data_IF_895912056928
#
_entry.id   IF_895912056928
#
_cell.length_a   1.000
_cell.length_b   1.000
_cell.length_c   1.000
_cell.angle_alpha   90.00
_cell.angle_beta   90.00
_cell.angle_gamma   90.00
#
_symmetry.space_group_name_H-M   'P 1'
#
loop_
_entity.id
_entity.type
_entity.pdbx_description
1 polymer ?
#
# COMPACT_ATOMS: atom_id res chain seq x y z
N UNK A 1 28.61 25.31 -10.32
CA UNK A 1 28.85 23.75 -9.20
C UNK A 1 30.18 23.67 -8.16
N UNK A 2 31.43 24.09 -8.95
CA UNK A 2 32.50 24.33 -7.80
C UNK A 2 32.11 24.70 -6.69
N UNK A 3 31.39 25.97 -6.32
CA UNK A 3 30.79 26.18 -4.79
C UNK A 3 30.13 25.08 -3.82
N UNK A 4 28.88 24.43 -4.93
CA UNK A 4 28.34 23.60 -4.34
C UNK A 4 29.00 22.42 -3.59
N UNK A 5 29.84 22.02 -4.94
CA UNK A 5 31.11 20.54 -4.48
C UNK A 5 31.83 21.30 -3.29
N UNK A 6 32.38 22.17 -3.69
CA UNK A 6 33.04 22.57 -2.13
C UNK A 6 32.20 22.45 -0.93
N UNK A 7 30.63 22.98 -0.61
CA UNK A 7 29.73 22.91 0.24
C UNK A 7 29.20 21.42 0.95
N UNK A 8 29.26 20.77 -0.48
CA UNK A 8 28.97 19.43 -0.04
C UNK A 8 30.41 18.36 0.22
N UNK A 9 31.64 18.62 0.18
CA UNK A 9 32.57 18.35 0.77
C UNK A 9 32.91 18.60 1.82
N UNK A 10 32.54 20.05 2.59
CA UNK A 10 32.98 20.40 3.81
C UNK A 10 31.48 19.60 4.80
N UNK A 11 30.78 19.49 4.47
CA UNK A 11 29.13 19.09 5.07
C UNK A 11 29.18 17.42 5.41
N UNK A 12 30.04 16.65 3.97
CA UNK A 12 30.09 15.27 4.05
C UNK A 12 31.27 14.76 4.25
N UNK A 13 32.28 14.83 4.89
CA UNK A 13 33.63 14.18 4.24
C UNK A 13 33.72 12.77 3.34
N UNK A 14 34.27 12.68 2.56
CA UNK A 14 34.35 11.39 1.84
C UNK A 14 35.61 10.26 2.78
N UNK A 15 35.08 9.66 2.81
CA UNK A 15 35.84 8.12 3.49
C UNK A 15 36.77 8.28 2.65
N UNK A 16 38.43 7.97 3.11
CA UNK A 16 39.58 7.78 2.50
C UNK A 16 39.87 6.26 1.63
N UNK A 17 38.58 5.28 1.74
CA UNK A 17 39.06 4.29 0.21
C UNK A 17 37.52 4.47 -0.27
N UNK A 18 36.89 5.84 -0.05
CA UNK A 18 35.92 6.01 -1.22
C UNK A 18 35.59 7.17 -1.91
N UNK A 19 37.18 7.49 -2.34
CA UNK A 19 37.85 9.14 -2.67
C UNK A 19 37.11 8.67 -3.81
N UNK A 20 35.78 10.20 -4.09
CA UNK A 20 35.65 11.11 -5.36
C UNK A 20 34.01 10.73 -5.73
N UNK A 21 33.13 9.71 -4.92
CA UNK A 21 32.37 8.91 -5.97
C UNK A 21 31.10 10.36 -6.26
N UNK A 22 30.85 10.93 -5.20
CA UNK A 22 29.66 12.28 -4.75
C UNK A 22 30.19 13.16 -5.67
N UNK A 23 31.46 13.67 -5.40
CA UNK A 23 32.21 14.88 -6.06
C UNK A 23 31.89 15.28 -7.98
N UNK A 24 32.13 13.69 -7.90
CA UNK A 24 32.33 13.40 -9.42
C UNK A 24 30.87 13.13 -10.10
N UNK A 25 30.26 12.76 -9.03
CA UNK A 25 28.72 12.67 -9.43
C UNK A 25 27.98 13.86 -9.81
N UNK A 26 28.50 15.08 -8.85
CA UNK A 26 28.37 17.09 -9.01
C UNK A 26 28.28 17.10 -10.25
N UNK A 27 30.04 16.81 -10.50
CA UNK A 27 30.50 17.29 -11.44
C UNK A 27 29.72 17.01 -12.84
N UNK A 28 29.02 15.71 -12.98
CA UNK A 28 28.41 15.00 -14.17
C UNK A 28 26.94 15.83 -14.79
N UNK A 29 26.08 15.75 -13.37
CA UNK A 29 25.20 16.05 -13.68
C UNK A 29 25.24 18.03 -13.53
N UNK A 30 26.45 18.45 -13.24
CA UNK A 30 26.15 20.07 -13.63
C UNK A 30 26.65 19.76 -14.78
N UNK A 31 27.54 19.66 -15.56
CA UNK A 31 28.06 19.14 -16.88
C UNK A 31 26.64 18.88 -17.95
N UNK A 32 25.89 17.57 -17.07
CA UNK A 32 24.53 17.43 -17.89
C UNK A 32 23.38 18.45 -17.66
N UNK A 33 23.64 18.87 -16.71
CA UNK A 33 22.53 20.66 -17.04
C UNK A 33 22.84 21.44 -17.39
N UNK A 34 23.98 21.88 -17.67
CA UNK A 34 24.57 22.94 -18.71
C UNK A 34 24.18 22.62 -19.79
N UNK A 35 23.65 21.72 -20.39
CA UNK A 35 23.57 21.69 -21.99
C UNK A 35 22.03 22.16 -22.11
N UNK A 36 20.95 22.30 -20.84
CA UNK A 36 19.88 22.81 -20.57
C UNK A 36 19.80 24.41 -20.71
N UNK A 37 18.79 25.35 -21.16
CA UNK A 37 18.61 26.76 -20.83
C UNK A 37 18.23 27.03 -19.28
N UNK A 38 18.47 27.96 -18.73
CA UNK A 38 17.88 28.24 -17.64
C UNK A 38 19.36 29.17 -17.35
N UNK A 39 19.02 30.36 -16.09
CA UNK A 39 19.59 30.92 -15.41
C UNK A 39 20.08 30.54 -13.86
N UNK A 40 19.14 29.54 -13.44
CA UNK A 40 19.57 29.01 -12.13
C UNK A 40 19.34 27.42 -12.55
N UNK A 41 20.23 26.41 -11.53
CA UNK A 41 19.94 24.74 -11.60
C UNK A 41 18.77 24.42 -11.49
N UNK A 42 17.81 24.95 -11.15
CA UNK A 42 16.32 24.72 -10.58
C UNK A 42 15.48 24.78 -12.30
N UNK A 43 15.69 26.10 -13.15
CA UNK A 43 15.40 26.46 -14.02
C UNK A 43 16.11 24.72 -15.16
N UNK A 44 17.08 24.82 -15.24
CA UNK A 44 17.46 24.03 -16.29
C UNK A 44 17.45 22.43 -15.83
N UNK A 45 17.19 22.10 -14.39
CA UNK A 45 16.35 20.74 -13.80
C UNK A 45 14.82 20.23 -14.71
N UNK A 46 14.53 21.78 -14.61
CA UNK A 46 12.92 21.85 -15.11
C UNK A 46 13.28 21.36 -16.78
N UNK A 47 14.18 22.01 -17.06
CA UNK A 47 13.83 22.09 -19.01
C UNK A 47 14.57 20.98 -19.26
N UNK A 48 15.36 20.05 -18.59
CA UNK A 48 16.03 18.67 -19.08
C UNK A 48 15.10 17.61 -19.04
N UNK A 49 13.71 17.91 -18.46
CA UNK A 49 13.00 16.86 -18.68
C UNK A 49 12.85 15.61 -17.75
N UNK A 50 13.79 15.30 -16.64
CA UNK A 50 14.06 14.38 -15.77
C UNK A 50 13.02 14.56 -14.48
N UNK A 51 12.10 15.61 -14.71
CA UNK A 51 11.11 15.44 -13.82
C UNK A 51 9.60 14.59 -14.60
N UNK A 52 9.69 14.69 -15.01
CA UNK A 52 8.33 14.06 -16.30
C UNK A 52 9.13 12.43 -16.30
N UNK A 53 10.40 12.27 -17.23
CA UNK A 53 10.50 10.64 -17.16
C UNK A 53 10.55 10.23 -15.92
N UNK A 54 9.89 8.84 -15.83
CA UNK A 54 9.87 8.03 -14.98
C UNK A 54 11.37 6.93 -15.30
N UNK A 55 12.36 7.45 -15.90
CA UNK A 55 13.43 7.08 -15.47
C UNK A 55 14.40 7.79 -14.05
N UNK A 56 15.14 6.40 -13.46
CA UNK A 56 15.97 6.89 -12.64
C UNK A 56 16.98 7.75 -13.59
N UNK A 57 17.39 8.92 -12.95
CA UNK A 57 18.09 9.80 -13.71
C UNK A 57 19.67 9.61 -14.05
N UNK A 58 20.10 8.02 -12.75
CA UNK A 58 21.11 7.36 -13.10
C UNK A 58 21.31 6.91 -14.61
N UNK A 59 20.06 6.71 -15.16
CA UNK A 59 19.77 6.05 -16.58
C UNK A 59 20.24 7.56 -17.86
N UNK A 60 20.09 8.59 -17.20
CA UNK A 60 20.54 9.63 -17.92
C UNK A 60 22.14 9.64 -17.76
N UNK A 61 22.91 9.29 -17.07
CA UNK A 61 24.38 9.09 -17.24
C UNK A 61 24.90 9.06 -18.78
N UNK A 62 25.65 10.09 -19.05
CA UNK A 62 26.03 9.80 -20.52
C UNK A 62 26.97 9.16 -20.64
N UNK A 63 27.68 8.36 -19.40
CA UNK A 63 28.45 7.15 -19.27
C UNK A 63 27.88 5.84 -18.96
N UNK A 64 27.53 4.72 -19.68
CA UNK A 64 26.93 3.54 -19.57
C UNK A 64 27.34 2.59 -18.57
N UNK A 65 28.18 3.18 -17.30
CA UNK A 65 28.83 2.07 -16.58
C UNK A 65 27.83 2.46 -15.33
N UNK A 66 28.14 0.60 -14.75
CA UNK A 66 27.23 0.71 -13.37
C UNK A 66 27.81 1.77 -12.61
N UNK A 67 28.75 1.98 -12.12
CA UNK A 67 29.54 3.18 -11.21
C UNK A 67 29.24 4.06 -11.93
N UNK A 68 29.25 4.62 -13.07
CA UNK A 68 28.87 5.92 -13.54
C UNK A 68 27.08 6.56 -13.10
N UNK A 69 26.49 5.56 -13.22
CA UNK A 69 24.97 5.74 -12.82
C UNK A 69 24.85 5.89 -11.14
N UNK A 70 25.85 5.18 -10.12
CA UNK A 70 25.65 5.43 -8.97
C UNK A 70 26.24 6.48 -8.61
N UNK A 71 27.40 7.17 -9.28
CA UNK A 71 28.08 8.25 -8.60
C UNK A 71 27.10 9.39 -9.41
N UNK A 72 26.20 8.90 -10.35
CA UNK A 72 25.21 9.74 -10.78
C UNK A 72 24.38 10.33 -9.87
N UNK A 73 23.55 9.29 -9.34
CA UNK A 73 22.73 9.12 -7.99
C UNK A 73 23.27 10.05 -7.20
N UNK A 74 24.07 9.90 -6.62
CA UNK A 74 24.97 10.49 -5.54
C UNK A 74 25.05 12.16 -5.67
N UNK A 75 25.47 12.07 -6.84
CA UNK A 75 25.29 13.25 -7.02
C UNK A 75 24.16 14.32 -7.07
N UNK A 76 22.95 13.53 -7.73
CA UNK A 76 21.85 14.23 -7.20
C UNK A 76 20.76 13.85 -5.99
N UNK A 77 21.19 12.86 -4.65
CA UNK A 77 21.00 12.88 -3.76
C UNK A 77 21.56 14.54 -2.90
N UNK A 78 22.57 14.44 -3.38
CA UNK A 78 23.51 15.98 -2.53
C UNK A 78 22.91 17.30 -3.20
N UNK A 79 22.42 17.20 -4.48
CA UNK A 79 21.90 18.48 -4.79
C UNK A 79 20.08 18.48 -4.06
N UNK A 80 19.70 17.27 -3.81
CA UNK A 80 17.96 17.33 -3.59
C UNK A 80 18.74 17.65 -1.96
N UNK A 81 19.49 17.07 -1.52
CA UNK A 81 19.60 17.31 0.15
C UNK A 81 20.16 18.94 0.33
N UNK A 82 20.92 19.44 -0.19
CA UNK A 82 20.99 20.35 -0.12
C UNK A 82 19.81 21.68 -0.88
N UNK A 83 18.29 21.19 -1.07
CA UNK A 83 17.40 22.04 -1.81
C UNK A 83 18.41 22.68 -3.29
N UNK A 84 19.67 22.96 -3.47
CA UNK A 84 19.86 23.22 -4.90
C UNK A 84 18.36 22.97 -6.20
N UNK A 85 18.12 22.15 -6.00
CA UNK A 85 17.06 21.18 -6.49
C UNK A 85 15.84 20.86 -5.94
N UNK A 86 14.58 21.31 -6.14
CA UNK A 86 13.64 20.36 -5.73
C UNK A 86 12.65 20.49 -7.06
N UNK A 87 13.05 18.67 -7.20
CA UNK A 87 12.69 17.69 -8.04
C UNK A 87 10.71 17.21 -8.11
N UNK A 88 10.18 16.96 -8.68
CA UNK A 88 9.00 16.61 -8.56
C UNK A 88 8.80 15.67 -7.65
N UNK A 89 7.86 15.38 -6.63
CA UNK A 89 7.59 13.88 -6.33
C UNK A 89 7.73 12.25 -7.14
N UNK A 90 7.34 12.48 -8.14
CA UNK A 90 7.61 11.38 -9.18
C UNK A 90 8.93 11.64 -9.45
N UNK A 91 9.71 12.22 -9.88
CA UNK A 91 11.32 12.03 -10.19
C UNK A 91 11.94 11.88 -9.04
N UNK A 92 11.59 12.61 -7.71
CA UNK A 92 12.00 12.24 -6.62
C UNK A 92 12.87 10.39 -6.20
N UNK A 93 10.81 9.76 -6.43
CA UNK A 93 10.91 8.53 -6.17
C UNK A 93 11.42 7.52 -7.24
N UNK A 94 11.78 7.83 -8.14
CA UNK A 94 12.03 7.63 -9.47
C UNK A 94 13.78 6.78 -9.25
N UNK A 95 14.10 7.30 -8.26
CA UNK A 95 15.71 7.66 -7.89
C UNK A 95 15.75 6.57 -6.60
N UNK A 96 17.02 5.79 -6.89
CA UNK A 96 17.41 4.98 -5.94
C UNK A 96 18.45 5.65 -4.99
N UNK A 97 17.66 6.48 -3.94
CA UNK A 97 18.76 7.33 -2.96
C UNK A 97 18.56 6.23 -1.61
N UNK A 98 19.80 5.97 -1.50
CA UNK A 98 20.08 4.96 -0.38
C UNK A 98 20.86 5.60 0.90
N UNK A 99 21.22 7.00 1.01
CA UNK A 99 21.62 7.47 2.26
C UNK A 99 20.88 8.87 2.00
N UNK A 100 19.62 9.01 1.86
CA UNK A 100 19.19 10.87 1.38
C UNK A 100 19.01 10.66 2.80
N UNK A 101 18.50 10.32 3.60
CA UNK A 101 17.79 10.74 5.13
C UNK A 101 19.27 11.28 6.05
N UNK A 102 19.88 10.47 6.02
CA UNK A 102 20.99 10.81 6.32
C UNK A 102 21.72 11.97 5.94
N UNK A 103 22.57 11.89 4.68
CA UNK A 103 22.90 13.32 4.05
C UNK A 103 21.96 14.45 4.50
N UNK A 104 20.14 14.36 4.23
CA UNK A 104 19.68 15.42 4.13
C UNK A 104 19.72 15.89 5.67
N UNK A 105 19.45 15.36 6.38
CA UNK A 105 19.33 15.73 7.92
C UNK A 105 20.71 16.57 8.46
N UNK A 106 22.21 16.01 8.03
CA UNK A 106 22.92 16.88 8.14
C UNK A 106 23.06 17.89 7.58
N UNK A 107 22.53 18.05 6.26
CA UNK A 107 22.51 19.18 5.29
C UNK A 107 21.46 20.33 5.75
N UNK A 108 20.40 19.61 6.71
CA UNK A 108 19.53 20.86 7.32
C UNK A 108 19.76 21.52 8.40
N UNK A 109 20.55 20.49 9.16
CA UNK A 109 21.29 20.41 10.61
C UNK A 109 20.20 21.59 11.33
N UNK A 110 18.64 20.86 11.44
CA UNK A 110 17.83 21.43 12.57
C UNK A 110 17.50 20.51 13.60
N UNK A 111 17.64 20.63 14.93
CA UNK A 111 17.23 19.91 15.68
C UNK A 111 16.47 19.70 16.01
N UNK A 112 15.33 20.19 15.45
CA UNK A 112 13.88 19.47 16.00
C UNK A 112 13.94 18.19 14.89
N UNK A 113 14.30 17.99 13.56
CA UNK A 113 14.58 17.10 13.15
C UNK A 113 15.50 15.98 13.51
N UNK A 114 16.34 16.48 14.16
CA UNK A 114 17.20 15.55 14.98
C UNK A 114 16.33 14.56 15.59
N UNK A 115 15.35 15.82 16.73
CA UNK A 115 14.86 14.86 18.16
C UNK A 115 13.84 13.90 17.82
N UNK A 116 13.09 14.33 16.12
CA UNK A 116 12.40 13.18 15.68
C UNK A 116 12.88 12.25 15.14
N UNK A 117 14.26 12.03 14.54
CA UNK A 117 15.25 10.88 14.70
C UNK A 117 14.98 9.86 15.45
N UNK A 118 15.79 10.56 16.73
CA UNK A 118 15.94 9.90 17.91
C UNK A 118 14.71 9.56 18.09
N UNK A 119 13.45 9.93 17.97
CA UNK A 119 12.40 9.14 18.73
C UNK A 119 11.77 8.30 18.09
N UNK A 120 12.22 8.25 16.52
CA UNK A 120 12.16 7.14 16.00
C UNK A 120 12.99 5.95 15.78
N UNK A 121 13.75 6.41 16.49
CA UNK A 121 14.95 5.11 16.68
C UNK A 121 14.46 4.30 18.15
N UNK A 122 14.04 5.20 18.56
CA UNK A 122 13.64 4.65 20.26
C UNK A 122 12.33 3.82 20.27
N UNK A 123 11.31 3.70 19.10
CA UNK A 123 10.34 2.90 18.85
C UNK A 123 10.53 1.41 18.78
N UNK A 124 9.75 0.70 18.97
CA UNK A 124 9.49 -0.75 18.58
C UNK A 124 10.01 -1.51 17.71
N UNK A 125 9.36 -0.59 16.36
CA UNK A 125 9.51 -0.66 15.08
C UNK A 125 10.45 -1.09 14.70
N UNK A 126 10.58 -2.31 13.61
CA UNK A 126 12.05 -2.61 12.63
C UNK A 126 12.51 -1.89 12.22
N UNK A 127 14.27 -2.34 12.00
CA UNK A 127 14.91 -0.97 11.24
C UNK A 127 14.98 -0.44 10.56
N UNK A 128 13.85 -1.70 9.48
CA UNK A 128 13.30 -0.94 7.87
C UNK A 128 12.16 -0.04 7.90
N UNK A 129 11.15 0.04 9.15
CA UNK A 129 10.36 0.93 8.99
C UNK A 129 10.82 2.49 9.52
N UNK A 130 11.48 2.30 10.37
CA UNK A 130 12.36 3.48 11.13
C UNK A 130 13.29 4.11 9.66
N UNK A 131 13.87 3.40 9.29
CA UNK A 131 14.75 3.80 8.07
C UNK A 131 13.46 5.05 6.92
N UNK A 132 12.43 4.16 6.48
CA UNK A 132 11.45 4.71 5.78
C UNK A 132 10.51 5.59 6.46
N UNK A 133 10.49 5.62 7.92
CA UNK A 133 10.10 6.68 8.61
C UNK A 133 10.55 8.17 8.33
N UNK A 134 12.19 7.96 8.72
CA UNK A 134 12.85 9.49 8.84
C UNK A 134 12.90 9.34 6.92
N UNK A 135 13.08 8.58 6.06
CA UNK A 135 13.13 8.87 4.32
C UNK A 135 11.37 9.66 4.21
N UNK A 136 10.61 9.50 4.37
CA UNK A 136 9.40 9.97 4.04
C UNK A 136 9.55 11.46 4.75
N UNK A 137 9.70 11.52 6.01
CA UNK A 137 9.95 12.91 6.47
C UNK A 137 10.69 13.90 5.28
N UNK A 138 11.67 13.59 5.28
CA UNK A 138 12.84 14.20 4.51
C UNK A 138 12.56 14.21 3.14
N UNK A 139 11.78 13.50 2.44
CA UNK A 139 11.35 13.33 1.51
C UNK A 139 9.93 14.18 1.01
N UNK A 140 9.07 14.29 2.20
CA UNK A 140 8.45 15.65 2.04
C UNK A 140 9.07 17.33 2.48
N UNK A 141 9.86 17.55 3.22
CA UNK A 141 10.51 18.78 3.50
C UNK A 141 11.11 18.60 2.28
N UNK A 142 11.64 18.07 1.49
CA UNK A 142 12.16 18.47 0.32
C UNK A 142 11.49 18.51 -0.83
N UNK A 143 10.37 17.96 -1.12
CA UNK A 143 9.59 17.98 -2.15
C UNK A 143 8.77 19.73 -2.32
N UNK A 144 8.05 20.09 -0.89
CA UNK A 144 7.28 20.56 -0.34
C UNK A 144 8.30 22.25 -0.07
N UNK A 145 9.57 21.88 0.14
CA UNK A 145 10.67 23.07 -0.23
C UNK A 145 10.10 23.98 1.84
N UNK A 146 9.92 22.91 2.39
CA UNK A 146 9.97 23.63 3.79
C UNK A 146 10.43 22.86 4.87
N UNK A 147 10.51 23.99 6.53
CA UNK A 147 11.59 23.41 7.20
C UNK A 147 10.98 22.11 8.10
N UNK A 148 11.15 21.59 8.93
CA UNK A 148 10.54 20.58 9.51
C UNK A 148 9.71 21.35 10.69
N UNK A 149 9.85 22.83 11.72
CA UNK A 149 9.19 23.57 12.09
C UNK A 149 7.46 23.58 11.30
N UNK A 150 7.36 23.15 9.87
CA UNK A 150 6.62 24.42 8.83
C UNK A 150 5.58 22.79 8.36
N UNK A 151 6.26 21.62 8.87
CA UNK A 151 5.54 20.63 8.43
C UNK A 151 4.21 20.12 9.52
N UNK A 152 3.16 20.35 8.67
CA UNK A 152 2.04 20.72 9.33
C UNK A 152 1.36 19.19 9.29
N UNK A 153 0.41 18.80 9.79
CA UNK A 153 -0.39 17.24 9.25
C UNK A 153 -0.99 17.59 7.82
N UNK A 154 -1.38 18.57 7.57
CA UNK A 154 -2.06 18.70 6.25
C UNK A 154 -0.64 18.36 5.15
N UNK A 155 0.12 19.08 5.11
CA UNK A 155 1.39 19.18 4.25
C UNK A 155 1.94 17.41 4.35
N UNK A 156 1.81 17.24 5.45
CA UNK A 156 2.59 15.78 5.32
C UNK A 156 1.37 14.56 4.74
N UNK A 157 0.29 14.82 5.08
CA UNK A 157 -1.00 14.40 4.13
C UNK A 157 -1.06 14.12 2.85
N UNK A 158 -0.78 15.38 2.48
CA UNK A 158 -0.54 15.70 1.38
C UNK A 158 0.39 14.79 0.27
N UNK A 159 1.50 15.10 0.94
CA UNK A 159 3.18 13.70 0.39
C UNK A 159 2.39 12.64 0.43
N UNK A 160 1.84 12.26 1.40
CA UNK A 160 1.20 10.86 1.80
C UNK A 160 0.33 10.14 0.51
N UNK A 161 -0.81 11.13 0.03
CA UNK A 161 -1.43 11.13 -0.82
C UNK A 161 -0.84 11.17 -1.84
N UNK A 162 0.17 12.13 -2.50
CA UNK A 162 0.35 11.81 -3.78
C UNK A 162 1.28 11.00 -3.82
N UNK A 163 2.08 10.77 -2.82
CA UNK A 163 3.12 9.12 -3.02
C UNK A 163 2.10 8.08 -3.49
N UNK A 164 0.67 7.42 -3.15
CA UNK A 164 -0.17 6.25 -3.27
C UNK A 164 -0.60 6.91 -4.47
N UNK A 165 -0.75 7.82 -5.59
CA UNK A 165 -1.39 8.11 -6.23
C UNK A 165 -0.30 7.76 -7.11
N UNK A 166 0.97 7.99 -7.08
CA UNK A 166 2.49 7.61 -7.91
C UNK A 166 3.05 5.94 -8.35
N UNK A 167 2.22 5.08 -6.63
CA UNK A 167 3.41 4.39 -6.41
C UNK A 167 1.95 3.10 -6.93
N UNK A 168 2.57 2.55 -7.91
CA UNK A 168 1.67 1.08 -8.87
C UNK A 168 1.08 0.09 -7.72
N UNK A 169 -0.39 -0.13 -7.98
CA UNK A 169 -0.80 -1.20 -7.28
C UNK A 169 0.03 -2.66 -7.02
N UNK A 170 1.22 -2.69 -7.37
CA UNK A 170 1.79 -3.80 -7.32
C UNK A 170 2.04 -4.29 -5.60
N UNK A 171 1.87 -5.96 -5.54
CA UNK A 171 1.26 -5.97 -4.29
C UNK A 171 3.11 -6.63 -3.11
N UNK A 172 3.70 -5.67 -3.62
CA UNK A 172 5.05 -5.34 -2.21
C UNK A 172 4.41 -4.16 -1.67
N UNK A 173 3.22 -4.63 -0.80
CA UNK A 173 3.15 -3.63 0.81
C UNK A 173 3.69 -2.74 1.13
N UNK A 174 4.79 -2.13 0.41
CA UNK A 174 5.36 -1.34 0.87
C UNK A 174 5.01 0.16 0.74
N UNK A 175 4.34 0.04 -0.63
CA UNK A 175 3.52 1.51 -0.87
C UNK A 175 2.69 2.05 0.17
N UNK A 176 1.69 1.11 0.93
CA UNK A 176 0.93 1.01 1.27
C UNK A 176 0.97 1.75 3.15
N UNK A 177 2.17 1.77 3.45
CA UNK A 177 2.68 2.38 4.53
C UNK A 177 3.08 3.30 4.64
N UNK A 178 3.47 3.82 3.56
CA UNK A 178 4.18 5.15 3.41
C UNK A 178 3.32 6.31 4.38
N UNK A 179 4.28 6.80 5.08
CA UNK A 179 4.25 7.81 6.47
C UNK A 179 3.43 7.55 7.24
N UNK A 180 3.41 5.99 7.62
CA UNK A 180 2.66 5.69 8.93
C UNK A 180 3.53 6.17 10.23
N UNK A 181 4.37 5.56 10.13
CA UNK A 181 5.20 5.55 11.72
C UNK A 181 5.61 7.04 11.92
N UNK A 182 6.02 7.38 10.45
CA UNK A 182 6.45 9.07 10.38
C UNK A 182 5.46 10.14 11.22
N UNK A 183 3.99 9.32 10.93
CA UNK A 183 3.20 10.02 11.63
C UNK A 183 2.90 9.89 12.98
N UNK A 184 2.78 8.48 13.25
CA UNK A 184 2.19 8.82 14.77
C UNK A 184 3.76 9.08 15.54
N UNK A 185 5.01 9.35 15.29
CA UNK A 185 6.03 9.83 15.94
C UNK A 185 6.02 11.26 15.95
N UNK A 186 5.63 11.62 14.97
CA UNK A 186 5.40 13.55 14.91
C UNK A 186 4.29 13.82 15.46
N UNK A 187 2.93 13.00 16.00
CA UNK A 187 2.36 12.76 16.88
C UNK A 187 2.62 12.67 18.37
N UNK A 188 3.58 11.25 18.56
CA UNK A 188 3.63 11.27 19.84
C UNK A 188 5.01 12.50 20.69
N UNK A 189 5.65 12.92 19.61
CA UNK A 189 6.51 13.47 19.92
C UNK A 189 5.62 15.40 20.28
N UNK A 190 4.18 15.78 20.27
CA UNK A 190 4.08 16.70 20.02
C UNK A 190 4.45 17.56 18.67
N UNK A 191 4.75 17.51 17.67
CA UNK A 191 5.19 18.21 16.31
C UNK A 191 3.65 18.17 16.02
N UNK A 192 3.16 17.31 16.20
CA UNK A 192 1.69 17.67 15.75
C UNK A 192 0.83 17.85 16.61
N UNK A 193 0.02 19.45 16.85
CA UNK A 193 -1.36 19.86 17.60
C UNK A 193 -2.23 18.23 17.96
N UNK A 194 -2.45 18.24 19.12
CA UNK A 194 -3.20 17.46 19.88
C UNK A 194 -4.39 17.10 19.19
N UNK A 195 -5.10 18.41 18.51
CA UNK A 195 -6.09 18.21 17.84
C UNK A 195 -6.31 17.40 16.17
N UNK A 196 -4.67 17.04 15.82
CA UNK A 196 -5.02 15.90 14.88
C UNK A 196 -4.92 14.53 14.87
N UNK A 197 -5.47 14.01 14.22
CA UNK A 197 -5.54 12.31 14.40
C UNK A 197 -4.50 11.82 15.08
N UNK A 198 -4.39 10.78 15.89
CA UNK A 198 -2.90 10.71 16.35
C UNK A 198 -2.67 9.12 15.00
N UNK A 199 -3.14 9.21 14.15
CA UNK A 199 -3.24 8.12 12.88
C UNK A 199 -2.91 8.86 11.45
N UNK A 200 -2.02 8.55 10.57
CA UNK A 200 -2.18 8.92 9.55
C UNK A 200 -3.35 8.16 8.90
N UNK A 201 -3.92 7.30 9.35
CA UNK A 201 -5.22 6.59 9.01
C UNK A 201 -6.40 7.25 9.24
N UNK A 202 -5.98 7.90 10.95
CA UNK A 202 -7.13 8.69 11.29
C UNK A 202 -7.54 9.83 10.08
N UNK A 203 -6.48 10.56 10.07
CA UNK A 203 -5.96 11.97 9.12
C UNK A 203 -6.73 11.96 7.83
N UNK A 204 -6.15 10.42 7.29
CA UNK A 204 -6.79 9.95 5.43
C UNK A 204 -8.41 9.56 5.62
N UNK A 205 -9.12 9.32 6.72
CA UNK A 205 -10.28 9.26 6.65
C UNK A 205 -11.24 10.53 6.18
N UNK A 206 -11.34 10.35 4.99
CA UNK A 206 -12.84 11.12 4.48
C UNK A 206 -13.36 11.34 5.51
N UNK A 207 -14.02 12.94 5.92
CA UNK A 207 -15.45 12.79 6.53
C UNK A 207 -16.41 12.08 5.94
N UNK A 208 -16.86 11.16 7.06
CA UNK A 208 -18.47 10.47 7.02
C UNK A 208 -19.41 11.52 5.69
N UNK A 209 -19.55 10.71 4.95
CA UNK A 209 -20.50 11.38 3.85
C UNK A 209 -21.70 11.16 4.53
N UNK A 210 -22.43 12.84 4.07
CA UNK A 210 -24.05 13.27 4.07
C UNK A 210 -24.72 11.97 3.30
N UNK A 211 -25.82 11.82 3.77
CA UNK A 211 -26.44 11.20 3.02
C UNK A 211 -26.85 11.43 1.21
N UNK A 212 -27.32 12.66 0.90
CA UNK A 212 -26.96 14.29 -0.20
C UNK A 212 -25.61 13.39 -0.99
N UNK A 213 -24.43 13.61 0.19
CA UNK A 213 -22.68 13.44 -0.42
C UNK A 213 -22.91 11.93 -0.97
N UNK A 214 -23.40 10.72 -0.47
CA UNK A 214 -23.15 9.87 -0.91
C UNK A 214 -24.27 9.14 -2.35
N UNK A 215 -25.34 9.92 -2.31
CA UNK A 215 -26.17 10.06 -3.83
C UNK A 215 -25.17 10.68 -4.76
N UNK A 216 -24.94 12.14 -4.22
CA UNK A 216 -24.26 12.92 -5.18
C UNK A 216 -22.73 12.44 -5.88
N UNK A 217 -21.99 11.20 -5.26
CA UNK A 217 -21.27 10.39 -6.22
C UNK A 217 -21.29 9.82 -7.57
N UNK A 218 -22.71 9.93 -7.88
CA UNK A 218 -23.19 9.57 -8.61
C UNK A 218 -24.16 10.40 -9.66
N UNK A 219 -24.15 10.46 -10.81
CA UNK A 219 -24.44 11.51 -11.53
C UNK A 219 -25.97 10.98 -12.22
N UNK A 220 -26.53 11.30 -11.15
CA UNK A 220 -27.89 10.92 -11.70
C UNK A 220 -29.06 12.12 -12.14
N UNK A 221 -29.41 11.80 -13.44
CA UNK A 221 -30.11 12.71 -14.43
C UNK A 221 -31.24 13.46 -13.69
N UNK A 222 -31.96 12.43 -13.00
CA UNK A 222 -33.21 13.01 -12.70
C UNK A 222 -33.41 13.26 -11.51
N UNK A 223 -33.46 14.95 -11.05
CA UNK A 223 -33.73 14.91 -9.83
C UNK A 223 -34.84 15.04 -9.31
N UNK A 224 -36.23 14.57 -9.60
CA UNK A 224 -36.92 13.93 -8.61
C UNK A 224 -36.58 12.79 -7.69
N UNK A 225 -36.47 11.50 -8.67
CA UNK A 225 -35.48 10.42 -7.67
C UNK A 225 -34.41 10.46 -7.08
N UNK A 226 -33.15 11.43 -7.59
CA UNK A 226 -32.35 11.94 -6.74
C UNK A 226 -32.39 12.15 -5.37
N UNK A 227 -33.72 13.29 -4.90
CA UNK A 227 -34.31 13.76 -3.54
C UNK A 227 -34.68 12.37 -3.12
N UNK A 228 -35.62 11.40 -3.89
CA UNK A 228 -36.06 10.36 -3.16
C UNK A 228 -34.71 9.23 -2.50
N UNK A 229 -34.29 9.11 -3.63
CA UNK A 229 -32.96 8.51 -2.74
C UNK A 229 -32.57 9.04 -1.38
N UNK A 230 -32.12 10.53 -1.35
CA UNK A 230 -31.83 10.63 -0.74
C UNK A 230 -32.65 10.94 0.59
N UNK A 231 -33.82 11.31 0.50
CA UNK A 231 -34.78 11.37 1.99
C UNK A 231 -35.09 9.77 2.08
N UNK A 232 -34.89 8.93 1.23
CA UNK A 232 -34.80 7.83 1.44
C UNK A 232 -33.92 6.59 2.80
N UNK A 233 -32.55 7.31 2.16
CA UNK A 233 -31.49 7.10 3.04
C UNK A 233 -31.78 7.84 4.52
N UNK A 234 -31.82 8.65 4.23
CA UNK A 234 -31.90 9.54 5.81
C UNK A 234 -32.69 9.10 6.73
N UNK A 235 -33.95 8.33 6.04
CA UNK A 235 -34.58 7.80 6.60
C UNK A 235 -34.58 6.46 7.41
N UNK A 236 -33.88 5.63 6.28
CA UNK A 236 -33.15 4.93 6.93
C UNK A 236 -32.06 4.58 7.75
N UNK A 237 -31.33 5.86 7.28
CA UNK A 237 -29.69 5.96 8.45
C UNK A 237 -30.01 6.22 9.81
N UNK A 238 -31.39 6.28 10.58
CA UNK A 238 -32.16 6.58 11.56
C UNK A 238 -31.77 4.98 12.63
N UNK A 239 -31.61 3.43 11.50
CA UNK A 239 -32.16 2.35 12.04
C UNK A 239 -30.62 1.72 11.90
N UNK A 240 -30.04 2.33 11.11
CA UNK A 240 -29.02 1.21 10.82
C UNK A 240 -27.30 1.90 10.88
N UNK A 241 -26.01 1.47 10.98
CA UNK A 241 -24.64 1.69 10.92
C UNK A 241 -24.61 2.72 9.64
N UNK A 242 -23.66 3.30 10.00
CA UNK A 242 -22.88 4.02 8.85
C UNK A 242 -22.38 3.23 7.41
N UNK A 243 -21.82 2.41 7.97
CA UNK A 243 -21.34 1.33 6.95
C UNK A 243 -22.18 0.68 5.89
N UNK A 244 -22.96 0.09 6.71
CA UNK A 244 -24.48 -0.21 6.11
C UNK A 244 -25.35 0.59 5.40
N UNK A 245 -25.47 1.57 5.58
CA UNK A 245 -26.06 3.25 4.71
C UNK A 245 -25.25 3.28 3.89
N UNK A 246 -24.20 3.33 4.00
CA UNK A 246 -22.96 4.19 2.33
C UNK A 246 -23.27 2.77 1.59
N UNK A 247 -23.19 1.67 2.39
CA UNK A 247 -23.46 0.13 1.40
C UNK A 247 -24.67 0.51 0.53
N UNK A 248 -26.03 0.84 1.19
CA UNK A 248 -27.06 1.05 0.94
C UNK A 248 -26.92 2.12 -0.53
N UNK A 249 -26.61 3.46 -0.22
CA UNK A 249 -26.53 3.82 -0.77
C UNK A 249 -26.01 3.91 -2.40
N UNK A 250 -24.52 3.15 -1.92
CA UNK A 250 -24.12 2.68 -3.40
C UNK A 250 -24.71 1.54 -4.43
N UNK A 251 -25.85 0.96 -3.46
CA UNK A 251 -26.56 -0.66 -4.33
C UNK A 251 -27.74 0.71 -4.60
N UNK A 252 -28.40 1.34 -4.30
CA UNK A 252 -29.86 1.95 -4.88
C UNK A 252 -29.11 2.81 -6.09
N UNK A 253 -27.95 3.69 -5.64
CA UNK A 253 -28.13 4.88 -6.53
C UNK A 253 -27.30 4.27 -7.88
N UNK A 254 -26.26 4.04 -7.82
CA UNK A 254 -25.18 3.32 -8.82
C UNK A 254 -25.78 1.64 -9.53
N UNK A 255 -25.78 1.00 -8.97
CA UNK A 255 -26.60 -0.48 -9.36
C UNK A 255 -27.93 -0.63 -9.24
N UNK A 256 -28.64 0.02 -9.27
CA UNK A 256 -30.03 0.44 -9.85
C UNK A 256 -30.62 1.58 -10.17
N UNK A 257 -30.37 2.99 -10.02
CA UNK A 257 -30.84 3.93 -10.32
C UNK A 257 -30.21 4.43 -11.67
N UNK A 258 -28.92 4.55 -11.50
CA UNK A 258 -28.22 5.01 -12.23
C UNK A 258 -28.17 3.91 -13.67
N UNK A 259 -27.93 2.72 -13.16
CA UNK A 259 -28.07 1.53 -14.52
C UNK A 259 -29.42 1.40 -15.19
N UNK A 260 -30.56 2.04 -14.04
CA UNK A 260 -31.92 1.90 -14.96
C UNK A 260 -32.10 3.13 -16.18
N UNK A 261 -31.39 4.65 -15.49
CA UNK A 261 -31.32 5.91 -16.25
C UNK A 261 -30.07 5.77 -17.34
N UNK A 262 -29.48 5.11 -17.43
CA UNK A 262 -28.79 4.69 -18.46
C UNK A 262 -29.31 3.69 -19.63
N UNK A 263 -29.94 2.47 -19.06
CA UNK A 263 -30.82 1.79 -19.97
C UNK A 263 -32.67 2.54 -20.60
N UNK A 264 -32.82 3.21 -19.52
CA UNK A 264 -33.76 3.99 -20.42
C UNK A 264 -33.83 5.61 -19.61
N UNK A 265 -33.22 6.53 -20.49
CA UNK A 265 -32.90 7.96 -19.88
C UNK A 265 -34.47 8.67 -19.31
N UNK A 266 -35.76 8.12 -20.28
CA UNK A 266 -36.72 8.83 -20.43
C UNK A 266 -37.82 8.35 -18.42
N UNK A 267 -36.72 7.11 -18.30
CA UNK A 267 -37.48 6.43 -16.86
C UNK A 267 -37.47 7.91 -16.16
N UNK A 268 -38.85 8.26 -15.20
CA UNK A 268 -38.78 9.22 -14.38
C UNK A 268 -39.08 8.69 -12.86
N UNK A 269 -40.07 7.81 -12.97
CA UNK A 269 -40.43 6.81 -11.98
C UNK A 269 -39.72 5.74 -11.25
N UNK A 270 -40.83 4.79 -10.05
CA UNK A 270 -40.34 3.35 -9.84
C UNK A 270 -40.96 2.57 -10.41
N UNK A 271 -41.99 2.77 -11.15
CA UNK A 271 -42.55 1.88 -11.92
C UNK A 271 -41.85 1.41 -13.26
N UNK A 272 -40.85 0.37 -13.26
CA UNK A 272 -40.21 -0.46 -13.76
C UNK A 272 -40.45 -1.30 -14.72
N UNK A 273 -40.98 -1.56 -16.21
CA UNK A 273 -40.88 -2.64 -16.66
C UNK A 273 -40.53 -3.94 -16.93
N UNK A 274 -41.35 -4.75 -16.55
CA UNK A 274 -40.46 -6.59 -17.08
C UNK A 274 -39.37 -6.74 -17.38
N UNK A 275 -39.53 -6.06 -18.83
CA UNK A 275 -37.91 -5.92 -19.91
C UNK A 275 -37.17 -5.01 -19.34
N UNK A 276 -37.36 -4.01 -18.66
CA UNK A 276 -36.47 -3.12 -18.09
C UNK A 276 -35.24 -3.60 -17.04
N UNK A 277 -36.36 -4.57 -16.53
CA UNK A 277 -35.52 -4.69 -15.05
C UNK A 277 -34.83 -6.30 -15.89
N UNK A 278 -35.09 -6.82 -17.07
CA UNK A 278 -34.51 -7.71 -17.72
C UNK A 278 -33.53 -7.81 -18.08
N UNK A 279 -32.97 -6.43 -18.74
CA UNK A 279 -31.66 -5.90 -18.87
C UNK A 279 -31.15 -5.36 -17.98
N UNK A 280 -31.66 -4.75 -16.60
CA UNK A 280 -31.04 -4.36 -15.77
C UNK A 280 -30.18 -5.67 -14.99
N UNK A 281 -31.15 -6.58 -15.05
CA UNK A 281 -30.50 -7.61 -14.19
C UNK A 281 -29.57 -8.11 -14.66
N UNK A 282 -28.78 -8.32 -16.34
CA UNK A 282 -28.82 -9.27 -17.18
C UNK A 282 -27.02 -7.80 -16.63
N UNK A 283 -26.89 -6.58 -16.66
CA UNK A 283 -25.99 -5.67 -16.71
C UNK A 283 -25.35 -6.19 -15.11
N UNK A 284 -26.05 -6.31 -13.99
CA UNK A 284 -25.58 -6.54 -12.81
C UNK A 284 -24.62 -7.92 -12.24
N UNK A 285 -25.01 -8.60 -13.34
CA UNK A 285 -24.02 -10.15 -13.95
C UNK A 285 -22.29 -10.22 -13.58
N UNK A 286 -22.08 -8.47 -14.31
CA UNK A 286 -20.66 -8.47 -14.17
C UNK A 286 -20.23 -7.01 -13.21
N UNK A 287 -18.83 -7.00 -13.02
CA UNK A 287 -18.30 -5.70 -12.35
C UNK A 287 -17.89 -5.20 -13.40
N UNK A 288 -17.75 -3.29 -13.02
CA UNK A 288 -16.57 -2.51 -14.07
C UNK A 288 -15.93 -2.68 -14.69
N UNK A 289 -15.33 -4.12 -13.83
CA UNK A 289 -13.53 -4.59 -14.49
C UNK A 289 -13.68 -5.67 -15.25
N UNK A 290 -15.33 -6.08 -15.75
CA UNK A 290 -15.50 -7.24 -16.77
C UNK A 290 -15.37 -8.29 -15.65
N UNK A 291 -15.00 -8.73 -14.47
CA UNK A 291 -15.37 -9.91 -13.66
C UNK A 291 -16.78 -10.07 -13.29
N UNK A 292 -16.88 -11.37 -12.70
CA UNK A 292 -18.28 -11.98 -12.80
C UNK A 292 -18.74 -11.45 -11.01
N UNK A 293 -20.15 -10.49 -11.19
CA UNK A 293 -20.18 -10.49 -9.78
C UNK A 293 -20.82 -11.26 -8.82
N UNK A 294 -20.20 -11.87 -7.51
CA UNK A 294 -20.60 -12.25 -6.73
C UNK A 294 -21.80 -11.92 -6.00
N UNK A 295 -22.13 -10.55 -5.60
CA UNK A 295 -23.07 -9.58 -4.56
C UNK A 295 -24.48 -9.48 -4.85
N UNK A 296 -24.67 -9.97 -6.14
CA UNK A 296 -26.15 -10.04 -6.98
C UNK A 296 -26.88 -10.10 -6.27
N UNK A 297 -27.23 -11.25 -5.04
CA UNK A 297 -28.24 -11.39 -4.29
C UNK A 297 -28.31 -10.08 -3.35
N UNK A 298 -27.52 -9.28 -2.79
CA UNK A 298 -27.30 -8.31 -2.12
C UNK A 298 -27.97 -7.07 -3.16
N UNK A 299 -27.52 -7.12 -4.14
CA UNK A 299 -27.91 -5.69 -5.19
C UNK A 299 -29.99 -6.06 -4.96
N UNK A 300 -30.12 -7.10 -5.17
CA UNK A 300 -31.79 -7.36 -5.29
C UNK A 300 -32.39 -7.41 -4.18
N UNK A 301 -31.93 -7.76 -3.16
CA UNK A 301 -32.40 -7.41 -1.94
C UNK A 301 -32.72 -5.95 -1.22
N UNK A 302 -31.47 -5.48 -1.78
CA UNK A 302 -31.55 -3.92 -1.03
C UNK A 302 -32.46 -3.24 -2.04
N UNK A 303 -32.38 -3.49 -3.21
CA UNK A 303 -33.95 -2.99 -3.97
C UNK A 303 -35.27 -3.35 -3.54
N UNK A 304 -35.50 -4.68 -3.74
CA UNK A 304 -36.55 -5.13 -3.24
C UNK A 304 -36.88 -4.63 -1.76
N UNK A 305 -36.02 -4.23 -0.77
CA UNK A 305 -36.11 -3.66 0.73
C UNK A 305 -36.98 -2.12 0.30
N UNK A 306 -35.99 -1.36 -0.27
CA UNK A 306 -36.66 -0.15 -0.98
C UNK A 306 -37.95 0.02 -1.17
N UNK A 307 -38.41 -0.45 -2.48
CA UNK A 307 -39.59 -0.87 -2.43
C UNK A 307 -40.61 -1.05 -1.63
N UNK A 308 -40.28 -2.21 -0.78
CA UNK A 308 -41.19 -2.50 0.54
C UNK A 308 -41.76 -1.21 1.70
N UNK A 309 -40.37 -0.80 1.80
CA UNK A 309 -40.37 0.30 2.64
C UNK A 309 -40.95 1.70 2.52
N UNK A 310 -40.68 1.96 1.06
CA UNK A 310 -41.20 2.78 0.75
C UNK A 310 -42.78 2.52 0.82
N UNK A 311 -43.36 1.34 0.02
CA UNK A 311 -44.90 1.06 -0.23
C UNK A 311 -45.31 0.86 1.80
N UNK A 312 -44.74 0.76 2.49
CA UNK A 312 -45.45 0.38 3.52
C UNK A 312 -45.23 2.22 4.34
N UNK A 313 -44.55 2.75 4.76
CA UNK A 313 -44.45 4.22 4.61
C UNK A 313 -44.97 5.13 4.03
N UNK A 314 -45.48 4.83 2.51
CA UNK A 314 -46.89 5.62 1.98
C UNK A 314 -47.81 5.29 2.49
N UNK A 315 -48.03 4.39 3.54
CA UNK A 315 -49.41 3.97 4.52
C UNK A 315 -49.91 4.76 5.73
N UNK A 316 -48.32 5.29 5.97
CA UNK A 316 -48.14 5.98 7.00
C UNK A 316 -47.58 7.67 7.25
N UNK A 317 -47.31 7.88 5.48
CA UNK A 317 -46.45 9.40 5.52
C UNK A 317 -47.20 9.00 4.44
N UNK A 318 -48.26 9.42 3.96
CA UNK A 318 -48.49 9.79 2.30
C UNK A 318 -48.04 10.54 1.95
N UNK A 319 -47.89 12.03 2.18
CA UNK A 319 -47.89 12.94 1.67
C UNK A 319 -46.01 13.51 1.09
N UNK A 320 -45.27 12.15 1.63
CA UNK A 320 -43.97 12.37 1.33
C UNK A 320 -43.75 10.72 0.65
N UNK A 321 -44.17 9.86 0.60
CA UNK A 321 -43.68 8.24 -0.10
C UNK A 321 -44.91 7.78 -1.12
N UNK A 322 -46.25 8.36 -1.21
CA UNK A 322 -47.59 7.64 -1.72
C UNK A 322 -47.32 8.47 -2.93
N UNK A 323 -46.64 9.17 -3.70
CA UNK A 323 -46.47 9.39 -5.09
C UNK A 323 -45.25 8.48 -5.40
N UNK A 324 -44.28 8.37 -4.70
CA UNK A 324 -43.40 7.26 -5.36
C UNK A 324 -44.15 5.75 -4.98
N UNK A 325 -44.59 4.79 -4.12
CA UNK A 325 -45.39 3.87 -4.15
C UNK A 325 -45.34 2.94 -5.68
N UNK A 326 -44.69 2.31 -5.59
CA UNK A 326 -44.73 1.16 -6.92
C UNK A 326 -44.66 -0.35 -6.87
N UNK A 327 -45.15 -1.02 -8.03
CA UNK A 327 -44.87 -2.47 -7.73
C UNK A 327 -43.17 -3.05 -7.90
N UNK A 328 -43.05 -3.67 -7.15
CA UNK A 328 -41.67 -4.43 -7.00
C UNK A 328 -41.23 -4.75 -8.12
N UNK A 329 -40.26 -4.73 -8.93
CA UNK A 329 -39.81 -5.38 -10.07
C UNK A 329 -39.27 -6.99 -10.16
N UNK A 330 -38.68 -6.99 -8.67
CA UNK A 330 -37.63 -8.07 -8.41
C UNK A 330 -38.40 -8.89 -7.84
N UNK A 331 -38.79 -10.37 -8.39
CA UNK A 331 -39.58 -11.25 -8.21
C UNK A 331 -39.19 -12.20 -6.98
N UNK A 332 -39.90 -12.67 -6.30
CA UNK A 332 -39.35 -13.46 -5.41
C UNK A 332 -38.56 -15.07 -5.06
N UNK A 333 -38.39 -15.14 -7.23
CA UNK A 333 -37.71 -16.70 -7.52
C UNK A 333 -36.39 -16.23 -7.25
N UNK A 334 -35.73 -14.95 -7.91
CA UNK A 334 -34.63 -14.41 -8.36
C UNK A 334 -33.88 -14.38 -7.03
N UNK A 335 -34.11 -13.72 -5.75
CA UNK A 335 -33.35 -14.03 -4.46
C UNK A 335 -33.16 -15.27 -4.16
N UNK A 336 -34.53 -15.91 -4.02
CA UNK A 336 -34.33 -17.77 -3.63
C UNK A 336 -33.35 -18.43 -4.35
N UNK A 337 -33.40 -18.14 -5.88
CA UNK A 337 -32.10 -18.98 -6.57
C UNK A 337 -30.91 -18.66 -6.32
N UNK A 338 -30.61 -17.23 -5.83
CA UNK A 338 -29.33 -16.77 -5.80
C UNK A 338 -28.97 -17.05 -4.52
N UNK A 339 -29.73 -16.95 -3.45
CA UNK A 339 -29.77 -17.26 -1.73
C UNK A 339 -29.35 -18.97 -1.67
N UNK A 340 -29.71 -19.53 -2.50
CA UNK A 340 -29.70 -21.39 -2.74
C UNK A 340 -28.27 -21.43 -2.95
N UNK A 341 -27.87 -20.34 -4.75
CA UNK A 341 -26.49 -21.12 -4.85
C UNK A 341 -25.86 -20.75 -3.93
N UNK A 342 -25.56 -19.07 -3.32
CA UNK A 342 -24.76 -18.75 -1.94
C UNK A 342 -24.89 -19.66 -1.33
N UNK A 343 -25.87 -20.69 -0.49
CA UNK A 343 -26.06 -21.39 0.40
C UNK A 343 -24.90 -23.05 -0.03
N UNK A 344 -25.37 -23.37 -1.45
CA UNK A 344 -24.72 -24.61 -1.79
C UNK A 344 -23.25 -24.39 -1.95
N UNK A 345 -22.19 -23.13 -2.19
CA UNK A 345 -21.21 -22.62 -2.33
C UNK A 345 -20.54 -22.72 -0.86
N UNK A 346 -21.06 -22.50 0.23
CA UNK A 346 -21.02 -22.56 1.52
C UNK A 346 -21.03 -24.02 2.12
N UNK A 347 -21.78 -24.97 1.90
CA UNK A 347 -21.78 -26.12 1.96
C UNK A 347 -21.15 -27.13 1.54
N UNK A 348 -20.30 -27.12 0.36
CA UNK A 348 -19.48 -26.85 -0.16
C UNK A 348 -17.90 -27.56 0.44
N UNK A 349 -17.89 -25.67 1.10
CA UNK A 349 -16.93 -25.48 1.42
C UNK A 349 -16.77 -25.84 2.67
N UNK A 350 -17.75 -25.63 3.63
CA UNK A 350 -18.04 -26.77 4.67
C UNK A 350 -18.06 -28.26 4.60
N UNK A 351 -18.26 -28.75 3.47
CA UNK A 351 -17.76 -30.42 3.60
C UNK A 351 -16.97 -30.38 2.92
N UNK A 352 -16.04 -29.92 2.28
CA UNK A 352 -14.23 -29.76 2.39
C UNK A 352 -13.61 -29.42 3.48
N UNK A 353 -14.06 -28.72 4.28
CA UNK A 353 -13.31 -28.57 5.91
C UNK A 353 -13.68 -29.90 6.39
N UNK A 354 -14.93 -30.30 6.43
CA UNK A 354 -15.22 -31.87 7.42
C UNK A 354 -14.95 -33.03 6.74
N UNK A 355 -13.98 -32.76 5.12
CA UNK A 355 -13.48 -34.51 4.67
C UNK A 355 -11.89 -34.00 5.55
N UNK A 356 -11.41 -32.71 5.34
CA UNK A 356 -9.82 -32.71 5.66
C UNK A 356 -9.53 -32.73 7.36
N UNK A 357 -10.49 -32.00 8.03
CA UNK A 357 -10.54 -31.58 9.39
C UNK A 357 -9.54 -32.83 10.33
N UNK A 358 -10.21 -34.01 9.65
CA UNK A 358 -9.44 -35.32 10.19
C UNK A 358 -8.16 -35.65 9.88
N UNK A 359 -7.77 -34.98 8.91
CA UNK A 359 -6.22 -34.87 8.29
C UNK A 359 -5.50 -33.69 9.07
N UNK A 360 -6.31 -33.11 9.89
CA UNK A 360 -5.02 -32.07 10.59
C UNK A 360 -4.24 -32.44 11.14
N UNK A 361 -4.36 -33.20 12.21
CA UNK A 361 -2.93 -33.51 13.19
C UNK A 361 -2.11 -33.73 12.57
N UNK A 362 -2.21 -34.64 11.31
CA UNK A 362 -1.10 -35.82 10.50
C UNK A 362 -0.50 -34.39 10.00
N UNK A 363 -1.66 -33.62 9.09
CA UNK A 363 -0.27 -31.94 8.43
C UNK A 363 -0.05 -31.40 9.75
N UNK A 364 0.14 -30.98 10.96
CA UNK A 364 0.64 -30.67 11.81
C UNK A 364 1.97 -31.30 12.25
N UNK A 365 2.20 -32.42 12.23
CA UNK A 365 3.22 -33.44 12.78
C UNK A 365 3.83 -33.14 11.69
N UNK A 366 3.41 -33.46 9.97
CA UNK A 366 4.52 -32.84 8.92
C UNK A 366 5.53 -31.51 9.10
N UNK A 367 4.49 -30.36 9.63
CA UNK A 367 5.05 -29.51 9.55
C UNK A 367 6.11 -29.29 10.64
N UNK A 368 5.57 -29.47 11.73
CA UNK A 368 6.37 -29.81 13.30
C UNK A 368 7.85 -30.23 12.80
N UNK A 369 7.96 -32.03 12.55
CA UNK A 369 8.69 -32.51 11.78
C UNK A 369 9.61 -31.72 11.22
N UNK A 370 9.15 -30.95 9.95
CA UNK A 370 10.03 -30.38 8.78
C UNK A 370 10.67 -29.23 9.63
N UNK A 371 9.78 -28.45 10.34
CA UNK A 371 10.66 -27.22 11.04
C UNK A 371 11.29 -27.94 12.31
N UNK A 372 11.56 -29.46 13.04
CA UNK A 372 12.37 -29.24 13.42
C UNK A 372 13.84 -29.52 12.73
N UNK A 373 13.82 -30.26 11.81
CA UNK A 373 14.69 -30.86 11.27
C UNK A 373 15.58 -29.53 10.50
N UNK A 374 15.06 -28.58 10.31
CA UNK A 374 15.42 -27.23 9.40
C UNK A 374 16.16 -26.39 10.26
N UNK A 375 15.56 -26.38 11.67
CA UNK A 375 15.86 -25.56 13.21
C UNK A 375 17.48 -26.66 13.53
N UNK A 376 17.10 -28.17 13.24
CA UNK A 376 18.54 -28.90 13.99
C UNK A 376 19.52 -28.58 12.75
N UNK A 377 19.42 -28.42 11.53
CA UNK A 377 20.14 -28.53 10.42
C UNK A 377 20.80 -26.92 10.60
N UNK A 378 20.10 -25.88 10.86
CA UNK A 378 20.71 -24.60 11.16
C UNK A 378 21.42 -24.42 12.22
N UNK A 379 21.16 -25.27 13.91
CA UNK A 379 21.79 -25.12 14.72
C UNK A 379 23.43 -25.57 14.44
N UNK A 380 23.02 -26.70 13.87
CA UNK A 380 24.52 -27.26 13.60
C UNK A 380 25.25 -26.63 12.78
N UNK A 381 24.72 -26.22 11.69
CA UNK A 381 25.73 -25.31 11.00
C UNK A 381 26.20 -24.05 11.26
N UNK A 382 25.34 -23.29 12.02
CA UNK A 382 25.92 -21.58 12.73
C UNK A 382 27.10 -21.65 12.87
N UNK A 383 27.65 -22.85 13.68
CA UNK A 383 29.11 -22.20 14.06
C UNK A 383 30.31 -22.89 13.24
N UNK A 384 29.76 -23.71 12.26
CA UNK A 384 30.59 -24.13 11.14
C UNK A 384 31.41 -22.64 10.19
N UNK A 385 32.09 -22.64 9.78
CA UNK A 385 33.29 -22.13 9.15
C UNK A 385 33.13 -22.34 7.51
N UNK A 386 33.67 -21.50 6.97
CA UNK A 386 33.28 -21.34 5.71
C UNK A 386 34.42 -22.93 4.77
N UNK A 387 33.91 -24.09 3.79
CA UNK A 387 34.40 -24.82 3.31
C UNK A 387 34.59 -25.76 4.42
N UNK A 388 33.90 -25.60 5.75
CA UNK A 388 34.04 -27.18 6.77
C UNK A 388 32.99 -28.18 6.39
N UNK A 389 33.40 -29.47 6.30
CA UNK A 389 32.46 -30.32 6.48
C UNK A 389 31.43 -30.68 8.18
N UNK A 390 30.66 -30.91 8.06
CA UNK A 390 29.74 -31.44 8.98
C UNK A 390 28.52 -32.60 8.48
N UNK A 391 28.37 -32.91 9.56
CA UNK A 391 27.60 -34.14 9.72
C UNK A 391 26.18 -34.11 10.24
N UNK A 392 24.83 -34.12 9.82
CA UNK A 392 23.67 -34.00 10.73
C UNK A 392 22.44 -35.33 10.36
N UNK A 393 22.60 -36.16 11.25
CA UNK A 393 22.25 -37.70 11.31
C UNK A 393 23.22 -38.36 10.19
N UNK A 394 22.28 -39.00 8.95
CA UNK A 394 22.99 -39.78 7.86
C UNK A 394 23.53 -38.81 6.91
N UNK A 395 23.79 -37.26 7.00
CA UNK A 395 24.01 -36.42 6.04
C UNK A 395 25.33 -35.61 6.23
N UNK A 396 25.76 -35.58 4.91
CA UNK A 396 27.29 -34.91 5.29
C UNK A 396 27.32 -33.38 4.38
N UNK A 397 27.12 -32.54 4.80
CA UNK A 397 26.97 -31.13 4.63
C UNK A 397 28.34 -30.45 4.31
N UNK A 398 28.50 -29.47 3.86
CA UNK A 398 29.76 -28.25 3.40
C UNK A 398 29.32 -26.85 3.68
N UNK A 399 29.61 -25.91 4.26
CA UNK A 399 28.98 -24.73 4.57
C UNK A 399 29.69 -23.90 3.42
N UNK A 400 29.11 -23.07 2.97
CA UNK A 400 29.35 -22.35 1.78
C UNK A 400 29.29 -20.63 2.17
N UNK A 401 30.10 -19.81 1.72
CA UNK A 401 29.63 -18.72 1.68
C UNK A 401 29.49 -18.20 0.49
N UNK A 402 28.64 -17.58 0.69
CA UNK A 402 28.30 -16.64 -1.11
C UNK A 402 29.53 -15.59 -1.12
N UNK A 403 29.75 -14.66 -2.30
CA UNK A 403 30.28 -13.70 -2.36
C UNK A 403 29.43 -11.62 -1.89
N UNK A 404 28.33 -12.31 -1.15
CA UNK A 404 27.80 -11.63 -0.44
C UNK A 404 27.90 -11.64 0.83
N UNK A 405 27.68 -13.06 1.26
CA UNK A 405 28.39 -13.24 3.05
C UNK A 405 29.43 -13.04 3.41
N UNK A 406 30.69 -13.50 2.26
CA UNK A 406 32.14 -12.80 2.36
C UNK A 406 32.02 -11.04 2.46
N UNK A 407 31.14 -10.60 2.05
CA UNK A 407 31.84 -9.03 2.47
C UNK A 407 31.11 -8.90 3.14
N UNK A 408 29.57 -9.39 3.66
CA UNK A 408 29.15 -9.21 4.57
C UNK A 408 29.95 -9.31 6.28
N UNK A 409 30.86 -10.97 6.22
CA UNK A 409 32.01 -10.91 7.13
C UNK A 409 32.98 -10.73 7.08
N UNK A 410 33.45 -9.84 6.15
CA UNK A 410 34.79 -8.35 5.79
C UNK A 410 33.96 -7.31 6.85
N UNK A 411 32.74 -6.65 7.08
CA UNK A 411 32.34 -5.92 7.96
C UNK A 411 31.68 -6.34 9.40
N UNK A 412 31.86 -7.60 9.61
CA UNK A 412 31.70 -7.77 11.07
C UNK A 412 30.43 -8.28 11.17
N UNK A 413 29.56 -8.82 10.02
CA UNK A 413 28.76 -9.26 10.31
C UNK A 413 27.99 -10.71 10.17
N UNK A 414 26.94 -11.24 10.87
CA UNK A 414 27.24 -12.94 10.52
C UNK A 414 26.59 -12.90 9.83
N UNK A 415 26.94 -14.13 8.71
CA UNK A 415 26.85 -14.78 7.38
C UNK A 415 25.71 -15.34 7.38
N UNK A 416 24.95 -15.59 6.29
CA UNK A 416 24.10 -16.24 6.49
C UNK A 416 24.25 -17.66 6.53
N UNK A 417 23.20 -19.10 6.95
CA UNK A 417 23.84 -20.63 6.58
C UNK A 417 23.38 -20.65 5.54
N UNK A 418 24.04 -21.32 4.88
CA UNK A 418 24.61 -21.69 3.42
C UNK A 418 24.94 -22.94 3.50
N UNK A 419 24.40 -23.77 2.80
CA UNK A 419 25.25 -25.85 3.40
C UNK A 419 25.08 -26.45 1.58
N UNK A 420 26.16 -26.86 1.21
CA UNK A 420 26.03 -27.97 0.51
C UNK A 420 25.65 -29.34 0.98
N UNK A 421 24.87 -29.57 0.14
CA UNK A 421 24.17 -31.02 0.60
C UNK A 421 24.97 -32.12 -0.21
N UNK A 422 25.78 -32.75 0.01
CA UNK A 422 26.14 -33.86 -0.82
C UNK A 422 25.42 -34.96 -1.65
N UNK A 423 24.50 -35.64 -0.99
CA UNK A 423 23.76 -36.53 -1.27
C UNK A 423 22.59 -35.96 -2.23
N UNK A 424 22.27 -34.73 -2.56
CA UNK A 424 21.57 -33.79 -3.09
C UNK A 424 21.88 -33.38 -4.24
N UNK A 425 23.38 -33.20 -4.35
CA UNK A 425 24.29 -32.23 -4.88
C UNK A 425 23.74 -30.57 -4.99
N UNK A 426 23.12 -30.41 -4.11
CA UNK A 426 22.59 -28.81 -4.44
C UNK A 426 23.17 -27.92 -2.57
N UNK A 427 22.92 -26.49 -3.39
CA UNK A 427 23.31 -25.86 -2.28
C UNK A 427 22.35 -25.47 -1.62
N UNK A 428 21.85 -24.91 -0.69
CA UNK A 428 21.08 -24.85 -0.19
C UNK A 428 20.62 -23.26 1.37
N UNK A 429 20.16 -22.86 1.10
CA UNK A 429 19.71 -21.49 1.82
C UNK A 429 19.02 -21.89 3.28
N UNK A 430 19.92 -22.73 4.43
CA UNK A 430 19.22 -22.99 5.17
C UNK A 430 18.43 -22.14 6.07
N UNK A 431 18.95 -20.92 5.92
CA UNK A 431 18.20 -19.85 6.92
C UNK A 431 16.56 -19.56 6.00
N UNK A 432 16.63 -19.19 4.69
CA UNK A 432 15.30 -19.55 4.41
C UNK A 432 14.63 -20.35 4.72
N UNK A 433 15.20 -21.77 4.35
CA UNK A 433 14.44 -23.09 4.44
C UNK A 433 13.80 -23.22 5.72
N UNK A 434 14.36 -22.72 6.88
CA UNK A 434 14.14 -22.80 8.25
C UNK A 434 12.84 -21.83 8.15
N UNK A 435 13.20 -20.87 8.01
CA UNK A 435 12.32 -19.57 8.03
C UNK A 435 10.71 -19.47 7.16
N UNK A 436 10.60 -20.28 6.15
CA UNK A 436 9.56 -20.97 5.26
C UNK A 436 8.49 -21.98 6.27
N UNK A 437 9.63 -22.93 6.93
CA UNK A 437 9.02 -23.78 7.70
C UNK A 437 8.74 -23.53 9.29
N UNK A 438 9.43 -22.54 9.87
CA UNK A 438 8.70 -21.76 10.56
C UNK A 438 7.50 -21.42 10.51
N UNK A 439 7.17 -20.24 9.49
CA UNK A 439 6.15 -19.73 9.44
C UNK A 439 4.75 -20.62 9.05
N UNK A 440 5.41 -21.82 7.93
CA UNK A 440 4.41 -23.10 7.87
C UNK A 440 3.55 -23.74 8.74
N UNK A 441 4.59 -23.96 10.03
CA UNK A 441 4.24 -24.48 11.90
C UNK A 441 3.29 -23.79 12.04
N UNK A 442 3.76 -22.62 12.42
CA UNK A 442 2.99 -20.88 12.73
C UNK A 442 1.51 -20.56 12.29
N UNK A 443 2.03 -20.93 11.41
CA UNK A 443 0.35 -20.63 10.80
C UNK A 443 -0.35 -21.54 10.96
N UNK A 444 -0.04 -22.68 10.65
CA UNK A 444 -1.04 -23.97 11.22
C UNK A 444 -1.08 -24.04 12.67
N UNK A 445 -0.30 -23.63 13.37
CA UNK A 445 -0.48 -23.97 15.13
C UNK A 445 -1.12 -22.89 15.60
N UNK A 446 -1.03 -21.46 15.06
CA UNK A 446 -2.02 -20.77 15.41
C UNK A 446 -3.43 -20.20 15.06
N UNK A 447 -3.13 -21.08 13.84
CA UNK A 447 -5.03 -21.13 13.33
C UNK A 447 -5.20 -22.66 13.96
N UNK A 448 -4.95 -23.53 14.42
CA UNK A 448 -5.11 -24.58 15.57
C UNK A 448 -5.74 -24.01 17.05
N UNK A 449 -4.85 -23.53 17.69
CA UNK A 449 -5.12 -22.79 19.08
C UNK A 449 -6.28 -21.94 18.97
N UNK A 450 -6.43 -21.03 17.97
CA UNK A 450 -7.41 -20.32 17.91
C UNK A 450 -8.89 -21.07 17.88
N UNK A 451 -8.97 -22.20 17.24
CA UNK A 451 -10.27 -22.97 17.01
C UNK A 451 -10.01 -24.01 18.03
N UNK A 452 -9.57 -24.62 19.18
CA UNK A 452 -10.05 -24.59 20.62
C UNK A 452 -10.16 -23.93 21.53
#
# INVERSE_FOLDING_TARGET
>A
MATIVALATNLWPEPVHRRRSRNRGLDKIGDYLRGYPGDTWQQRWEACGLNTRLLPAGDASPIGTTTARAEFAQGLEALFALRVIRPTLQAFRANKLMRYSHEFAQAEADPALDRFIEAVDETDAGDKFKRWAVFDVCTALTYQGIPFADLTPEAFMDYAVRTRETTGRNGEHLGKYVGHLAWQVMHGCGHFRASAPPTLRGALRAPQLTTTQMVDQYPVRTQPVRQLLIDYLDRRGAEIDYASLARQAHLLTKLFWLAIEQLNPEQTDLRISQELYARWRELITVCDDGSPRTDQATVLGAVRTMYFDINLWATHEPEKWAHWAAPCPVPRSDIRMLMNHRHRVRERTHATIRTLQPLLPALIDAFATRYEKWRTLLDAATDIDDQQQFTVGDRTYTRIYSREDRRLVAQGGAPRVRVHDHQAGKGIDVNRQEDAAFWGWAIVERGWCTSR
#
